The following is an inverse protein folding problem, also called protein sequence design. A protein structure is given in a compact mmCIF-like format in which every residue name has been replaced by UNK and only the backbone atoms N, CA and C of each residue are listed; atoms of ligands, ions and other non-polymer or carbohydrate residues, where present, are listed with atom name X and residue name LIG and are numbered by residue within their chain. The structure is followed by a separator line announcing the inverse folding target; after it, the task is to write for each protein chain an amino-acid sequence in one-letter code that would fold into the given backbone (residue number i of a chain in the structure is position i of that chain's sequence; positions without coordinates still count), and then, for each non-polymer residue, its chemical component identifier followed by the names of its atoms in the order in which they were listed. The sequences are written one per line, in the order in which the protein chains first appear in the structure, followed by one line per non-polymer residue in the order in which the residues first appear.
data_IF_252531625873
#
_entry.id   IF_252531625873
#
_cell.length_a   1.000
_cell.length_b   1.000
_cell.length_c   1.000
_cell.angle_alpha   90.00
_cell.angle_beta   90.00
_cell.angle_gamma   90.00
#
_symmetry.space_group_name_H-M   'P 1'
#
loop_
_entity.id
_entity.type
_entity.pdbx_description
1 polymer ?
#
# COMPACT_ATOMS: atom_id res chain seq x y z
N UNK A 1 7.23 -6.82 -13.80
CA UNK A 1 7.59 -6.56 -12.65
C UNK A 1 6.63 -5.88 -12.18
N UNK A 2 6.11 -6.84 -11.00
CA UNK A 2 4.71 -6.12 -10.14
C UNK A 2 5.38 -4.99 -8.65
N UNK A 3 4.53 -4.58 -8.84
CA UNK A 3 4.83 -2.97 -7.49
C UNK A 3 3.80 -3.93 -6.60
N UNK A 4 4.57 -3.38 -5.23
CA UNK A 4 4.12 -4.48 -4.01
C UNK A 4 3.08 -3.46 -3.35
N UNK A 5 2.40 -4.05 -2.60
CA UNK A 5 1.53 -2.42 -1.35
C UNK A 5 1.58 -3.88 -0.04
N UNK A 6 2.21 -3.12 0.80
CA UNK A 6 2.17 -3.42 2.28
C UNK A 6 1.56 -2.69 2.84
N UNK A 7 0.57 -3.46 3.66
CA UNK A 7 -0.26 -3.21 4.38
C UNK A 7 -0.17 -3.10 6.29
N UNK A 8 -0.48 -1.93 7.10
CA UNK A 8 0.33 -2.38 8.68
C UNK A 8 -0.76 -1.83 9.25
N UNK A 9 -1.46 -3.34 9.29
CA UNK A 9 -2.72 -3.40 10.26
C UNK A 9 -3.98 -2.55 9.78
N UNK A 10 -4.18 -3.23 8.80
CA UNK A 10 -5.31 -2.75 8.51
C UNK A 10 -6.50 -3.61 8.40
N UNK A 11 -7.16 -3.21 9.75
CA UNK A 11 -8.06 -3.89 9.87
C UNK A 11 -9.91 -4.28 9.89
N UNK A 12 -10.36 -2.65 8.88
CA UNK A 12 -11.81 -2.92 8.25
C UNK A 12 -11.81 -3.52 7.48
N UNK A 13 -12.41 -4.60 6.70
CA UNK A 13 -12.15 -5.87 5.84
C UNK A 13 -12.80 -5.16 4.65
N UNK A 14 -13.45 -4.01 4.91
CA UNK A 14 -14.10 -3.07 3.37
C UNK A 14 -12.84 -2.73 3.03
N UNK A 15 -12.29 -1.91 3.39
CA UNK A 15 -10.89 -1.09 3.26
C UNK A 15 -10.18 -2.33 2.58
N UNK A 16 -10.03 -3.31 3.20
CA UNK A 16 -9.20 -4.14 2.71
C UNK A 16 -9.43 -5.19 1.37
N UNK A 17 -10.67 -5.11 0.77
CA UNK A 17 -11.22 -5.60 -0.29
C UNK A 17 -10.95 -4.59 -1.04
N UNK A 18 -11.36 -3.34 -1.00
CA UNK A 18 -11.18 -2.02 -1.89
C UNK A 18 -9.68 -2.39 -2.66
N UNK A 19 -8.73 -2.18 -1.43
CA UNK A 19 -7.01 -1.93 -1.57
C UNK A 19 -6.62 -3.11 -2.49
N UNK A 20 -7.37 -4.42 -2.05
CA UNK A 20 -7.30 -5.59 -3.15
C UNK A 20 -7.73 -5.27 -4.67
N UNK A 21 -8.79 -4.76 -4.70
CA UNK A 21 -9.38 -4.34 -5.78
C UNK A 21 -8.66 -3.39 -6.67
N UNK A 22 -8.40 -2.36 -6.01
CA UNK A 22 -7.23 -1.16 -6.55
C UNK A 22 -5.76 -2.06 -6.93
N UNK A 23 -5.07 -3.02 -5.65
CA UNK A 23 -4.31 -3.59 -6.56
C UNK A 23 -4.33 -4.51 -7.68
N UNK A 24 -5.39 -5.00 -7.67
CA UNK A 24 -5.38 -6.16 -9.10
C UNK A 24 -5.39 -4.71 -9.77
N UNK A 25 -6.39 -3.97 -10.18
CA UNK A 25 -6.52 -3.09 -10.97
C UNK A 25 -5.67 -1.99 -11.72
N UNK A 26 -4.10 -1.94 -10.47
CA UNK A 26 -2.99 -1.21 -11.26
C UNK A 26 -1.89 -2.09 -11.28
N UNK A 27 -1.97 -3.17 -11.18
CA UNK A 27 -0.94 -3.87 -11.34
C UNK A 27 -0.19 -3.95 -10.17
N UNK A 28 -0.35 -4.20 -8.95
CA UNK A 28 -0.24 -4.20 -7.55
C UNK A 28 -0.12 -5.56 -7.26
N UNK A 29 0.47 -6.95 -8.27
CA UNK A 29 0.09 -7.68 -7.96
C UNK A 29 0.38 -8.64 -6.26
N UNK A 30 1.03 -7.72 -5.66
CA UNK A 30 1.75 -8.38 -4.16
C UNK A 30 1.23 -7.53 -3.44
N UNK A 31 0.47 -8.16 -2.17
CA UNK A 31 -0.15 -7.60 -0.95
C UNK A 31 0.60 -8.15 0.10
N UNK A 32 1.22 -8.18 0.77
CA UNK A 32 1.32 -8.34 2.20
C UNK A 32 1.11 -7.92 3.19
N UNK A 33 0.94 -8.78 4.07
CA UNK A 33 -0.05 -8.33 5.46
C UNK A 33 0.74 -9.35 6.67
N UNK A 34 0.78 -8.46 8.20
CA UNK A 34 1.31 -8.82 9.35
C UNK A 34 0.46 -9.77 9.52
N UNK A 35 1.30 -11.35 9.83
CA UNK A 35 0.66 -12.81 9.70
C UNK A 35 -0.23 -12.30 11.25
N UNK A 36 0.35 -11.65 12.53
CA UNK A 36 -0.06 -11.26 13.42
C UNK A 36 -1.09 -10.06 13.25
N UNK A 37 -2.08 -9.74 13.59
CA UNK A 37 -3.26 -8.83 13.91
C UNK A 37 -3.81 -8.21 12.66
N UNK A 38 -3.88 -9.01 11.55
CA UNK A 38 -4.34 -8.89 9.92
C UNK A 38 -5.35 -8.99 10.27
N UNK A 39 -6.27 -8.40 9.54
CA UNK A 39 -8.17 -8.58 8.93
C UNK A 39 -7.87 -10.06 8.97
N UNK A 40 -9.14 -10.67 9.26
CA UNK A 40 -9.46 -11.87 9.38
C UNK A 40 -9.85 -11.71 7.83
N UNK A 41 -8.65 -12.72 7.36
CA UNK A 41 -8.97 -12.60 5.51
C UNK A 41 -9.51 -14.43 5.44
N UNK A 42 -10.68 -14.34 5.08
CA UNK A 42 -11.51 -15.59 4.64
C UNK A 42 -11.26 -15.78 3.36
N UNK A 43 -12.07 -16.78 2.60
CA UNK A 43 -12.32 -17.09 1.56
C UNK A 43 -13.46 -15.98 0.82
N UNK A 44 -14.17 -15.66 1.72
CA UNK A 44 -15.59 -14.67 1.88
C UNK A 44 -14.89 -13.18 1.48
N UNK A 45 -13.95 -12.80 2.15
CA UNK A 45 -13.44 -11.29 1.87
C UNK A 45 -12.73 -11.30 0.81
N UNK A 46 -11.99 -12.65 0.32
CA UNK A 46 -11.54 -12.80 -0.85
C UNK A 46 -12.69 -12.27 -2.41
N UNK A 47 -13.56 -13.77 -2.09
CA UNK A 47 -14.52 -13.47 -3.25
C UNK A 47 -15.26 -12.25 -3.23
N UNK A 48 -15.84 -11.46 -1.91
CA UNK A 48 -16.25 -9.97 -2.19
C UNK A 48 -15.27 -9.07 -2.67
N UNK A 49 -13.95 -9.22 -2.75
CA UNK A 49 -13.39 -8.17 -3.49
C UNK A 49 -12.58 -8.52 -4.71
N UNK A 50 -12.91 -8.99 -5.42
CA UNK A 50 -12.33 -10.45 -6.40
C UNK A 50 -12.49 -10.27 -7.65
N UNK A 51 -13.60 -9.58 -8.03
CA UNK A 51 -13.90 -10.55 -9.37
C UNK A 51 -12.16 -10.14 -10.27
N UNK A 52 -11.64 -11.00 -10.02
CA UNK A 52 -10.28 -10.83 -10.59
C UNK A 52 -9.23 -11.41 -9.85
N UNK A 53 -9.25 -11.43 -8.60
CA UNK A 53 -8.25 -11.60 -8.03
C UNK A 53 -6.98 -12.51 -7.97
N UNK A 54 -7.05 -13.20 -8.83
CA UNK A 54 -6.16 -14.69 -10.00
C UNK A 54 -4.64 -14.15 -9.98
N UNK A 55 -4.73 -12.67 -10.26
CA UNK A 55 -3.58 -12.03 -10.29
C UNK A 55 -2.75 -11.28 -9.06
N UNK A 56 -3.12 -11.73 -7.69
CA UNK A 56 -3.25 -10.99 -6.52
C UNK A 56 -2.63 -11.99 -5.94
N UNK A 57 -1.37 -11.99 -5.54
CA UNK A 57 -0.83 -12.81 -4.03
C UNK A 57 -0.31 -11.93 -2.86
N UNK A 58 -0.99 -12.61 -1.98
CA UNK A 58 -1.24 -12.43 -0.79
C UNK A 58 0.33 -12.90 -0.02
N UNK A 59 0.86 -12.17 0.72
CA UNK A 59 2.03 -12.39 1.61
C UNK A 59 1.86 -12.17 2.45
N UNK A 60 2.39 -12.93 3.95
CA UNK A 60 2.22 -12.53 5.25
C UNK A 60 3.60 -12.29 5.98
N UNK A 61 3.91 -11.41 6.13
CA UNK A 61 5.05 -10.96 7.25
C UNK A 61 4.91 -10.93 9.07
N UNK A 62 6.51 -11.59 9.44
CA UNK A 62 6.22 -11.39 10.88
C UNK A 62 6.87 -9.41 11.24
N UNK A 63 8.10 -9.49 10.59
CA UNK A 63 8.18 -7.93 11.37
C UNK A 63 8.76 -6.99 9.67
N UNK A 64 7.57 -6.28 9.41
CA UNK A 64 7.83 -4.91 8.83
C UNK A 64 9.25 -4.51 8.89
N UNK A 65 9.96 -4.27 9.52
CA UNK A 65 11.44 -3.98 9.35
C UNK A 65 12.28 -4.92 8.73
N UNK A 66 11.98 -6.05 8.85
CA UNK A 66 12.86 -7.00 8.10
C UNK A 66 11.88 -7.48 6.29
N UNK A 67 11.01 -7.09 6.65
CA UNK A 67 10.37 -7.06 4.90
C UNK A 67 10.75 -5.63 4.12
N UNK A 68 10.81 -4.68 5.21
CA UNK A 68 11.67 -3.31 4.50
C UNK A 68 12.99 -3.90 4.07
N UNK A 69 14.01 -3.99 4.61
CA UNK A 69 15.30 -4.15 4.37
C UNK A 69 15.27 -5.34 2.79
N UNK A 70 14.55 -6.08 2.92
CA UNK A 70 14.56 -7.25 1.69
C UNK A 70 13.89 -6.94 0.73
N UNK A 71 12.84 -5.74 0.60
CA UNK A 71 12.61 -4.90 -0.27
C UNK A 71 13.47 -4.17 -0.99
N UNK A 72 14.38 -3.46 -0.14
CA UNK A 72 15.07 -2.76 -0.34
C UNK A 72 16.54 -3.30 -1.60
N UNK A 73 16.94 -4.42 -0.54
CA UNK A 73 17.73 -5.94 -0.81
C UNK A 73 16.97 -6.00 -2.87
N UNK A 74 16.09 -5.96 -2.71
CA UNK A 74 15.25 -6.64 -4.31
C UNK A 74 15.11 -5.37 -5.30
N UNK A 75 15.92 -4.20 -4.61
CA UNK A 75 16.20 -2.80 -5.50
C UNK A 75 14.09 -2.17 -5.43
N UNK A 76 13.14 -2.33 -4.60
CA UNK A 76 12.56 -1.69 -4.26
C UNK A 76 12.69 -0.36 -3.67
N UNK A 77 11.98 0.86 -4.36
CA UNK A 77 11.76 1.53 -3.67
C UNK A 77 10.36 1.44 -2.68
N UNK A 78 11.19 2.04 -1.30
CA UNK A 78 10.27 2.17 -0.29
C UNK A 78 9.30 3.58 -0.16
N UNK A 79 8.11 3.67 -0.49
CA UNK A 79 7.19 4.69 -0.10
C UNK A 79 6.17 4.66 0.68
N UNK A 80 5.88 5.76 1.67
CA UNK A 80 5.21 5.55 2.55
C UNK A 80 4.19 6.49 2.14
N UNK A 81 3.00 6.41 2.05
CA UNK A 81 1.58 7.14 2.12
C UNK A 81 0.86 7.45 3.73
N UNK A 82 1.62 8.76 3.79
CA UNK A 82 1.20 9.72 5.34
C UNK A 82 0.66 11.16 4.88
N UNK A 83 -0.76 11.67 6.08
CA UNK A 83 -0.92 12.85 5.66
C UNK A 83 0.14 13.73 6.07
N UNK A 84 1.13 13.45 7.17
CA UNK A 84 2.11 14.74 7.63
C UNK A 84 3.27 14.91 7.23
N UNK A 85 2.93 15.14 5.71
CA UNK A 85 4.42 14.94 5.28
C UNK A 85 4.28 16.30 4.22
N UNK A 86 5.34 16.45 3.82
CA UNK A 86 5.66 18.16 2.80
C UNK A 86 5.29 17.60 1.17
N UNK A 87 6.54 16.36 1.25
CA UNK A 87 5.91 15.88 -0.38
C UNK A 87 4.63 15.25 -0.93
N UNK A 88 4.47 15.55 -2.15
CA UNK A 88 3.40 15.55 -2.59
C UNK A 88 3.30 14.60 -3.39
N UNK A 89 2.48 13.27 -3.66
CA UNK A 89 3.03 12.10 -4.30
C UNK A 89 2.74 12.39 -5.92
N UNK A 90 2.26 13.36 -6.02
CA UNK A 90 2.33 14.12 -7.54
C UNK A 90 3.64 14.37 -8.08
N UNK A 91 4.45 14.66 -7.49
CA UNK A 91 6.21 15.09 -8.09
C UNK A 91 7.00 13.88 -7.81
N UNK A 92 6.53 12.83 -7.00
CA UNK A 92 7.42 11.36 -7.11
C UNK A 92 7.15 11.02 -8.67
N UNK A 93 8.29 10.61 -9.50
CA UNK A 93 8.68 9.97 -10.76
C UNK A 93 8.89 8.76 -10.50
N UNK A 94 8.80 7.79 -10.22
CA UNK A 94 9.33 6.17 -10.32
C UNK A 94 8.93 5.46 -11.51
N UNK A 95 9.00 6.10 -12.51
CA UNK A 95 8.13 5.14 -13.49
C UNK A 95 9.26 4.29 -14.09
N UNK A 96 10.20 4.44 -13.96
CA UNK A 96 11.13 3.05 -14.83
C UNK A 96 11.37 2.03 -13.25
N UNK A 97 10.83 2.47 -12.04
CA UNK A 97 11.23 1.60 -10.36
C UNK A 97 10.08 0.75 -9.96
N UNK A 98 10.89 -0.51 -9.53
CA UNK A 98 9.88 -1.11 -8.80
C UNK A 98 9.41 -0.69 -7.29
N UNK A 99 8.15 -0.38 -7.19
CA UNK A 99 7.65 0.52 -5.61
C UNK A 99 7.09 -0.52 -5.03
N UNK A 100 7.51 -0.29 -3.85
CA UNK A 100 6.79 -1.00 -2.45
C UNK A 100 5.86 0.52 -2.02
N UNK A 101 4.47 0.30 -1.75
CA UNK A 101 3.68 1.30 -1.17
C UNK A 101 3.30 0.52 0.33
N UNK A 102 3.57 1.10 1.41
CA UNK A 102 3.45 1.04 2.64
C UNK A 102 2.13 1.92 3.16
N UNK A 103 1.10 1.27 3.28
CA UNK A 103 0.08 2.07 3.98
C UNK A 103 -0.28 1.46 5.61
N UNK A 104 -0.25 2.80 6.62
CA UNK A 104 -0.57 1.93 7.83
C UNK A 104 -1.86 2.06 8.17
N UNK A 105 -2.13 2.03 9.76
CA UNK A 105 -3.48 1.54 9.95
C UNK A 105 -4.39 3.15 9.74
N UNK A 106 -5.46 2.57 9.90
CA UNK A 106 -6.69 3.66 9.88
C UNK A 106 -6.89 4.84 10.64
N UNK A 107 -6.44 4.55 11.97
CA UNK A 107 -6.19 5.62 13.10
C UNK A 107 -4.99 6.39 13.41
N UNK A 108 -3.76 5.29 13.19
CA UNK A 108 -2.79 5.89 13.32
C UNK A 108 -2.03 5.95 12.21
N UNK A 109 -1.78 5.47 11.08
CA UNK A 109 -0.73 5.65 10.17
C UNK A 109 0.42 4.83 10.37
N UNK A 110 1.68 4.97 9.61
CA UNK A 110 2.76 4.44 9.78
C UNK A 110 3.51 5.09 10.91
N UNK A 111 4.01 4.53 12.02
CA UNK A 111 5.02 4.86 13.30
C UNK A 111 5.84 5.58 12.63
N UNK A 112 6.40 6.71 13.33
CA UNK A 112 7.80 7.21 13.39
C UNK A 112 9.24 6.24 12.57
N UNK A 113 8.76 5.35 13.02
CA UNK A 113 10.16 4.53 13.33
C UNK A 113 9.84 3.26 11.99
N UNK A 114 9.10 3.16 11.43
CA UNK A 114 8.48 2.65 10.05
C UNK A 114 8.93 3.91 9.29
N UNK A 115 8.33 5.29 9.28
CA UNK A 115 8.37 5.77 8.08
C UNK A 115 10.30 6.14 7.88
N UNK A 116 10.83 6.29 9.17
CA UNK A 116 12.42 6.46 9.38
C UNK A 116 13.33 5.43 8.47
N UNK A 117 12.54 4.42 7.95
CA UNK A 117 13.24 3.01 7.23
C UNK A 117 12.91 2.65 6.17
N UNK A 118 12.08 3.94 5.10
CA UNK A 118 11.27 3.83 3.96
C UNK A 118 12.32 4.75 3.17
N UNK A 119 12.33 4.72 1.79
CA UNK A 119 12.79 5.67 1.12
C UNK A 119 12.39 7.49 0.93
N UNK A 120 11.32 7.09 0.68
CA UNK A 120 10.35 8.23 0.91
C UNK A 120 9.13 8.29 1.34
N UNK A 121 8.15 9.26 1.91
CA UNK A 121 6.95 9.60 2.19
C UNK A 121 6.51 10.42 1.59
N UNK A 122 5.39 10.30 1.55
CA UNK A 122 4.18 11.28 0.42
C UNK A 122 3.20 11.00 0.84
N UNK A 123 2.28 12.47 0.43
CA UNK A 123 1.19 12.44 0.53
C UNK A 123 0.48 12.22 -0.42
N UNK A 124 -0.48 12.65 -0.12
CA UNK A 124 -1.88 13.28 -1.71
C UNK A 124 -2.23 14.37 -1.09
N UNK A 125 -2.01 15.37 -2.20
CA UNK A 125 -2.62 16.75 -1.62
C UNK A 125 -4.12 17.05 -2.08
N UNK A 126 -5.09 18.09 -0.69
CA UNK A 126 -6.13 17.94 -0.87
C UNK A 126 -6.28 19.05 0.08
N UNK A 127 -7.03 19.75 -0.03
CA UNK A 127 -8.04 20.86 0.28
C UNK A 127 -7.96 20.44 1.86
N UNK A 128 -7.77 22.00 2.75
CA UNK A 128 -7.45 21.82 3.82
C UNK A 128 -8.54 21.83 4.93
N UNK A 129 -9.77 21.92 4.28
CA UNK A 129 -11.12 21.51 4.77
C UNK A 129 -11.08 19.99 5.53
N UNK A 130 -10.75 19.23 4.79
CA UNK A 130 -10.66 18.00 4.76
C UNK A 130 -9.44 17.52 5.31
N UNK A 131 -9.53 16.57 6.96
CA UNK A 131 -8.68 16.22 7.46
C UNK A 131 -7.96 15.39 7.24
N UNK A 132 -8.82 13.71 6.19
CA UNK A 132 -8.05 12.69 5.15
C UNK A 132 -9.24 12.38 4.98
N UNK A 133 -8.45 11.55 4.13
CA UNK A 133 -9.66 10.37 2.63
C UNK A 133 -9.04 8.84 3.77
N UNK A 134 -10.66 8.38 3.06
CA UNK A 134 -10.62 6.91 3.81
C UNK A 134 -9.21 6.16 3.12
N UNK A 135 -9.22 5.15 3.87
CA UNK A 135 -7.53 4.48 3.44
C UNK A 135 -7.61 3.83 2.01
N UNK A 136 -8.75 3.22 1.73
CA UNK A 136 -8.88 2.37 0.99
C UNK A 136 -9.12 3.59 -0.48
N UNK A 137 -9.50 4.42 -0.65
CA UNK A 137 -9.42 5.41 -1.59
C UNK A 137 -8.50 6.16 -2.05
N UNK A 138 -7.20 6.04 -0.27
CA UNK A 138 -6.00 6.60 -0.67
C UNK A 138 -5.12 5.84 -1.60
N UNK A 139 -5.03 4.66 -0.82
CA UNK A 139 -4.61 3.75 -1.67
C UNK A 139 -4.78 3.47 -3.18
N UNK A 140 -5.70 3.60 -3.57
CA UNK A 140 -6.19 3.64 -4.74
C UNK A 140 -5.74 4.71 -5.75
N UNK A 141 -5.87 5.95 -4.69
CA UNK A 141 -5.05 7.13 -5.29
C UNK A 141 -3.53 6.44 -6.11
N UNK A 142 -3.23 6.50 -4.99
CA UNK A 142 -1.40 6.19 -4.70
C UNK A 142 -1.23 5.36 -5.97
N UNK A 143 -1.86 3.83 -6.09
CA UNK A 143 -1.42 2.86 -6.37
C UNK A 143 -1.69 3.38 -8.22
N UNK A 144 -2.95 4.19 -8.10
CA UNK A 144 -2.79 4.64 -9.54
C UNK A 144 -1.88 5.54 -10.11
N UNK A 145 -1.62 6.02 -9.52
CA UNK A 145 -0.03 7.38 -9.85
C UNK A 145 0.96 6.44 -10.15
N UNK A 146 0.98 5.22 -9.44
CA UNK A 146 2.33 4.42 -9.80
C UNK A 146 2.07 3.35 -10.91
N UNK A 147 0.97 3.37 -11.17
CA UNK A 147 0.04 2.14 -12.19
C UNK A 147 0.77 2.82 -13.57
N UNK A 148 1.82 1.53 -13.87
CA UNK A 148 2.50 1.36 -15.28
C UNK A 148 1.52 0.66 -16.52
N UNK A 149 1.41 1.05 -17.27
CA UNK A 149 0.84 0.29 -18.30
C UNK A 149 2.08 -0.63 -19.05
N UNK A 150 1.53 -1.82 -19.22
CA UNK A 150 2.66 -2.53 -19.71
C UNK A 150 3.02 -2.31 -21.32
N UNK A 151 3.84 -1.75 -22.13
CA UNK A 151 3.41 -1.53 -23.08
C UNK A 151 3.72 -3.27 -24.37
#
# INVERSE_FOLDING_TARGET
LSNIVVLDHIQDTNNFGAIIRSAAAFNFNIVCLPKKRSVNITERTFAVSSGGLENVSIVFYNSIFSLIKKLKALDYWTVGLEMDTEEDISNVNLNDQKVALFIGSEESGLSNEIQKKLDLISKINMDNKIESLNASVAAGIAMNHFFKKSS
#
